data_IF_457494623752
#
_entry.id   IF_457494623752
#
_cell.length_a   1.000
_cell.length_b   1.000
_cell.length_c   1.000
_cell.angle_alpha   90.00
_cell.angle_beta   90.00
_cell.angle_gamma   90.00
#
_symmetry.space_group_name_H-M   'P 1'
#
loop_
_entity.id
_entity.type
_entity.pdbx_description
1 polymer ?
#
# COMPACT_ATOMS: atom_id res chain seq x y z
N UNK A 1 -44.09 -22.26 24.06
CA UNK A 1 -44.12 -20.78 23.62
C UNK A 1 -43.27 -20.59 24.56
N UNK A 2 -41.37 -20.27 24.27
CA UNK A 2 -40.12 -20.10 25.46
C UNK A 2 -40.43 -18.37 24.72
N UNK A 3 -40.84 -17.07 25.51
CA UNK A 3 -40.23 -15.92 25.30
C UNK A 3 -38.64 -15.46 25.48
N UNK A 4 -38.53 -15.50 24.11
CA UNK A 4 -36.68 -14.75 24.64
C UNK A 4 -36.66 -13.34 25.14
N UNK A 5 -36.43 -13.61 26.34
CA UNK A 5 -35.77 -12.11 27.03
C UNK A 5 -34.74 -11.67 25.95
N UNK A 6 -34.73 -10.60 25.49
CA UNK A 6 -34.01 -9.58 25.00
C UNK A 6 -33.22 -8.69 26.18
N UNK A 7 -32.07 -9.48 27.17
CA UNK A 7 -31.45 -8.74 28.07
C UNK A 7 -30.82 -7.36 27.55
N UNK A 8 -31.67 -6.09 27.39
CA UNK A 8 -30.69 -5.11 27.13
C UNK A 8 -29.92 -4.84 28.01
N UNK A 9 -28.80 -4.96 27.72
CA UNK A 9 -27.45 -4.58 28.01
C UNK A 9 -27.44 -3.04 28.66
N UNK A 10 -28.20 -2.20 29.77
CA UNK A 10 -28.15 -1.23 30.57
C UNK A 10 -26.60 -1.22 31.00
N UNK A 11 -25.62 -0.50 30.30
CA UNK A 11 -24.37 -0.03 30.99
C UNK A 11 -24.28 0.31 31.94
N UNK A 12 -23.22 0.39 32.75
CA UNK A 12 -23.37 1.23 34.22
C UNK A 12 -23.33 2.57 33.59
N UNK A 13 -23.52 3.44 34.62
CA UNK A 13 -23.67 4.94 34.74
C UNK A 13 -21.96 5.48 34.06
N UNK A 14 -21.01 4.91 34.45
CA UNK A 14 -19.75 5.38 33.70
C UNK A 14 -19.52 4.48 32.15
N UNK A 15 -19.89 3.57 32.00
CA UNK A 15 -19.68 3.07 30.51
C UNK A 15 -20.82 4.02 29.55
N UNK A 16 -21.61 4.76 30.13
CA UNK A 16 -22.63 5.58 29.14
C UNK A 16 -22.05 6.62 29.56
N UNK A 17 -21.29 7.46 30.52
CA UNK A 17 -20.50 8.42 30.29
C UNK A 17 -19.91 8.80 28.98
N UNK A 18 -18.15 7.33 29.27
CA UNK A 18 -17.55 7.08 28.53
C UNK A 18 -17.78 7.24 27.17
N UNK A 19 -19.05 6.66 26.93
CA UNK A 19 -19.22 6.69 25.41
C UNK A 19 -20.28 8.23 24.75
N UNK A 20 -20.56 8.43 25.54
CA UNK A 20 -21.16 10.07 25.18
C UNK A 20 -19.81 11.09 24.95
N UNK A 21 -18.91 10.71 25.95
CA UNK A 21 -17.46 11.90 25.63
C UNK A 21 -16.67 11.25 24.47
N UNK A 22 -16.86 9.56 24.22
CA UNK A 22 -15.85 9.30 22.85
C UNK A 22 -17.44 9.84 21.68
N UNK A 23 -18.51 9.74 21.46
CA UNK A 23 -19.10 9.85 20.67
C UNK A 23 -19.04 11.45 20.36
N UNK A 24 -19.21 12.45 21.63
CA UNK A 24 -18.69 14.03 21.68
C UNK A 24 -17.39 14.23 20.86
N UNK A 25 -15.92 13.29 21.01
CA UNK A 25 -14.72 13.62 20.29
C UNK A 25 -15.33 13.30 19.45
N UNK A 26 -15.46 12.37 18.63
CA UNK A 26 -15.61 12.22 17.29
C UNK A 26 -16.06 12.85 16.34
N UNK A 27 -17.44 13.43 17.28
CA UNK A 27 -18.45 14.27 16.52
C UNK A 27 -17.96 15.89 16.40
N UNK A 28 -17.24 16.08 17.37
CA UNK A 28 -16.52 17.30 17.12
C UNK A 28 -15.19 17.04 16.22
N UNK A 29 -14.46 16.41 16.02
CA UNK A 29 -13.18 15.96 15.02
C UNK A 29 -13.91 15.91 13.54
N UNK A 30 -15.06 14.79 13.15
CA UNK A 30 -15.79 14.78 12.68
C UNK A 30 -16.19 15.89 12.02
N UNK A 31 -16.84 17.16 12.69
CA UNK A 31 -17.40 18.10 12.21
C UNK A 31 -16.15 19.58 11.98
N UNK A 32 -15.35 19.66 12.37
CA UNK A 32 -13.53 20.16 12.18
C UNK A 32 -13.32 19.60 10.95
N UNK A 33 -13.67 18.19 11.14
CA UNK A 33 -12.72 17.48 9.35
C UNK A 33 -13.72 18.13 7.94
N UNK A 34 -15.17 18.13 8.47
CA UNK A 34 -15.73 18.08 7.17
C UNK A 34 -15.65 20.01 7.12
N UNK A 35 -15.82 20.52 8.22
CA UNK A 35 -16.02 22.12 7.67
C UNK A 35 -14.16 21.92 6.96
N UNK A 36 -13.14 21.61 7.44
CA UNK A 36 -11.73 21.74 6.54
C UNK A 36 -12.06 21.45 5.27
N UNK A 37 -12.53 20.48 5.16
CA UNK A 37 -13.22 19.85 3.79
C UNK A 37 -14.04 20.57 2.92
N UNK A 38 -15.18 21.12 3.59
CA UNK A 38 -16.01 21.92 2.53
C UNK A 38 -15.20 23.33 1.99
N UNK A 39 -14.39 23.84 3.21
CA UNK A 39 -13.63 25.41 3.23
C UNK A 39 -12.90 25.00 1.95
N UNK A 40 -11.71 23.77 1.74
CA UNK A 40 -10.73 23.62 1.07
C UNK A 40 -11.85 23.10 -0.33
N UNK A 41 -13.05 22.65 -0.42
CA UNK A 41 -13.83 22.79 -1.60
C UNK A 41 -14.02 23.64 -2.47
N UNK A 42 -14.35 25.15 -1.53
CA UNK A 42 -14.89 26.01 -1.68
C UNK A 42 -13.87 26.76 -2.63
N UNK A 43 -13.00 26.91 -1.92
CA UNK A 43 -11.68 28.22 -2.31
C UNK A 43 -10.71 27.33 -3.34
N UNK A 44 -10.39 26.37 -3.82
CA UNK A 44 -9.81 25.54 -4.81
C UNK A 44 -10.34 24.70 -5.19
N UNK A 45 -11.20 24.32 -6.27
CA UNK A 45 -12.21 23.19 -6.27
C UNK A 45 -11.37 22.17 -7.31
N UNK A 46 -10.37 22.81 -8.14
CA UNK A 46 -9.31 21.70 -9.13
C UNK A 46 -8.69 21.46 -8.44
N UNK A 47 -8.24 21.88 -7.38
CA UNK A 47 -6.98 21.57 -6.52
C UNK A 47 -7.76 20.46 -5.86
N UNK A 48 -8.76 20.17 -4.72
CA UNK A 48 -8.88 19.84 -4.29
C UNK A 48 -9.62 18.57 -4.89
N UNK A 49 -10.35 18.49 -5.79
CA UNK A 49 -10.01 17.76 -6.79
C UNK A 49 -8.99 16.77 -7.17
N UNK A 50 -7.93 17.45 -7.78
CA UNK A 50 -6.29 16.36 -8.03
C UNK A 50 -5.55 15.82 -6.88
N UNK A 51 -5.63 16.67 -5.47
CA UNK A 51 -5.51 15.81 -4.38
C UNK A 51 -5.84 14.57 -4.13
N UNK A 52 -7.53 14.83 -3.96
CA UNK A 52 -8.60 13.62 -3.88
C UNK A 52 -8.28 12.65 -5.35
N UNK A 53 -8.06 12.28 -6.13
CA UNK A 53 -7.65 11.62 -7.40
C UNK A 53 -6.17 10.81 -6.70
N UNK A 54 -4.98 12.16 -6.56
CA UNK A 54 -3.74 11.72 -6.15
C UNK A 54 -3.70 10.85 -4.92
N UNK A 55 -4.60 10.79 -3.68
CA UNK A 55 -5.09 10.38 -2.31
C UNK A 55 -5.90 9.20 -2.73
N UNK A 56 -6.45 8.93 -3.64
CA UNK A 56 -7.04 7.74 -4.08
C UNK A 56 -6.12 6.68 -4.86
N UNK A 57 -5.16 7.52 -5.71
CA UNK A 57 -4.53 6.57 -6.35
C UNK A 57 -3.55 5.99 -5.22
N UNK A 58 -2.73 6.79 -4.68
CA UNK A 58 -2.00 5.89 -3.29
C UNK A 58 -2.85 5.21 -2.44
N UNK A 59 -4.23 5.42 -2.34
CA UNK A 59 -4.66 4.58 -1.37
C UNK A 59 -5.23 3.16 -2.41
N UNK A 60 -4.98 3.06 -3.58
CA UNK A 60 -4.90 1.90 -4.26
C UNK A 60 -3.84 0.92 -4.19
N UNK A 61 -2.35 1.82 -3.83
CA UNK A 61 -1.64 0.98 -4.06
C UNK A 61 -1.71 0.37 -2.18
N UNK A 62 -1.74 1.25 -1.75
CA UNK A 62 -1.67 0.75 -0.20
C UNK A 62 -2.69 -0.56 -0.66
N UNK A 63 -3.78 -0.58 -0.59
CA UNK A 63 -4.86 -1.99 -0.90
C UNK A 63 -3.88 -2.87 -1.27
N UNK A 64 -3.24 -2.65 -2.40
CA UNK A 64 -3.33 -3.83 -3.23
C UNK A 64 -1.68 -4.93 -2.05
N UNK A 65 -0.97 -3.52 -1.41
CA UNK A 65 -0.19 -3.86 -0.43
C UNK A 65 -0.83 -4.52 0.69
N UNK A 66 -1.98 -3.87 1.18
CA UNK A 66 -2.28 -4.70 2.29
C UNK A 66 -3.25 -5.96 1.72
N UNK A 67 -3.56 -6.26 0.80
CA UNK A 67 -4.28 -7.75 0.38
C UNK A 67 -3.18 -8.43 0.70
N UNK A 68 -2.04 -8.63 -0.39
CA UNK A 68 -1.13 -9.08 -0.52
C UNK A 68 -0.65 -9.42 0.65
N UNK A 69 -0.03 -8.58 1.76
CA UNK A 69 0.16 -8.94 3.47
C UNK A 69 -1.71 -9.95 3.92
N UNK A 70 -2.32 -9.69 3.69
CA UNK A 70 -3.19 -10.62 4.29
C UNK A 70 -3.48 -11.96 3.92
N UNK A 71 -3.43 -11.83 2.13
CA UNK A 71 -3.26 -13.67 1.83
C UNK A 71 -1.79 -14.93 2.25
N UNK A 72 -0.84 -13.84 2.34
CA UNK A 72 0.35 -14.06 3.06
C UNK A 72 0.49 -14.33 4.66
N UNK A 73 -0.57 -13.90 5.52
CA UNK A 73 -1.17 -13.69 7.06
C UNK A 73 -2.03 -14.92 6.62
N UNK A 74 -3.24 -15.31 5.97
CA UNK A 74 -4.48 -16.17 5.86
C UNK A 74 -3.51 -17.32 5.75
N UNK A 75 -2.40 -17.52 5.35
CA UNK A 75 -1.72 -19.00 4.50
C UNK A 75 -0.95 -18.96 5.22
N UNK A 76 -0.10 -18.19 6.69
CA UNK A 76 1.47 -18.79 7.16
C UNK A 76 0.73 -18.76 8.55
N UNK A 77 -0.26 -17.62 8.67
CA UNK A 77 -0.83 -17.29 10.02
C UNK A 77 0.52 -16.44 10.87
N UNK A 78 1.47 -16.08 10.44
CA UNK A 78 2.71 -15.41 10.15
C UNK A 78 2.68 -13.85 10.21
N UNK A 79 2.93 -12.91 10.96
CA UNK A 79 2.86 -11.47 10.39
C UNK A 79 4.67 -11.13 9.62
N UNK A 80 4.06 -11.06 8.40
CA UNK A 80 5.72 -10.89 7.66
C UNK A 80 5.96 -9.21 7.82
N UNK A 81 6.33 -8.50 8.38
CA UNK A 81 6.95 -6.98 8.61
C UNK A 81 7.86 -7.16 7.61
N UNK A 82 8.60 -8.28 6.55
CA UNK A 82 9.64 -7.68 5.60
C UNK A 82 8.52 -7.61 4.15
N UNK A 83 7.34 -8.04 4.79
CA UNK A 83 6.50 -7.66 2.94
C UNK A 83 6.49 -6.43 1.92
N UNK A 84 6.28 -4.98 2.88
CA UNK A 84 6.94 -4.00 2.54
C UNK A 84 7.84 -3.83 2.27
N UNK A 85 8.81 -4.07 2.39
CA UNK A 85 10.42 -4.10 2.04
C UNK A 85 10.25 -4.73 0.68
N UNK A 86 9.99 -6.09 0.76
CA UNK A 86 9.88 -6.69 -0.55
C UNK A 86 9.01 -5.94 -1.98
N UNK A 87 7.72 -5.37 -1.82
CA UNK A 87 7.33 -4.29 -2.63
C UNK A 87 8.15 -3.37 -2.61
N UNK A 88 9.09 -2.62 -2.32
CA UNK A 88 10.10 -1.67 -1.96
C UNK A 88 11.46 -2.56 -3.14
N UNK A 89 11.58 -3.20 -2.95
CA UNK A 89 12.75 -3.99 -3.61
C UNK A 89 12.12 -4.44 -5.28
N UNK A 90 11.10 -4.80 -5.13
CA UNK A 90 10.94 -4.95 -6.35
C UNK A 90 10.21 -3.63 -7.09
N UNK A 91 10.09 -2.82 -6.58
CA UNK A 91 9.97 -1.38 -7.48
C UNK A 91 11.81 -0.84 -7.70
N UNK A 92 12.34 -1.25 -6.89
CA UNK A 92 13.87 -0.62 -7.23
C UNK A 92 14.46 -1.33 -8.16
N UNK A 93 14.01 -2.82 -8.54
CA UNK A 93 14.90 -3.67 -9.21
C UNK A 93 13.78 -3.36 -10.59
N UNK A 94 12.50 -2.78 -10.66
CA UNK A 94 11.70 -2.96 -11.72
C UNK A 94 12.55 -1.70 -12.51
N UNK A 95 12.38 -0.65 -11.66
CA UNK A 95 13.43 1.06 -12.18
C UNK A 95 14.84 0.50 -12.56
N UNK A 96 15.21 -0.40 -11.97
CA UNK A 96 16.94 -0.60 -12.43
C UNK A 96 16.64 -1.00 -13.49
N UNK A 97 16.12 -2.43 -13.67
CA UNK A 97 15.56 -3.07 -15.01
C UNK A 97 15.38 -2.25 -16.36
N UNK A 98 14.43 -1.44 -16.45
CA UNK A 98 14.29 -0.50 -17.30
C UNK A 98 15.72 0.20 -17.80
N UNK A 99 16.09 0.99 -16.95
CA UNK A 99 17.14 1.96 -16.92
C UNK A 99 18.19 1.41 -17.25
N UNK A 100 18.45 0.65 -16.98
CA UNK A 100 19.93 -0.25 -17.26
C UNK A 100 20.08 -1.34 -18.85
N UNK A 101 18.96 -2.18 -18.67
CA UNK A 101 18.78 -3.31 -19.45
C UNK A 101 18.14 -2.58 -20.72
N UNK A 102 17.25 -1.90 -21.25
CA UNK A 102 16.21 -1.49 -21.79
C UNK A 102 16.42 0.25 -22.48
N UNK A 103 17.25 0.89 -21.38
CA UNK A 103 18.06 1.76 -21.83
C UNK A 103 16.56 3.39 -22.08
N UNK A 104 15.67 2.88 -21.83
CA UNK A 104 14.17 3.76 -21.30
C UNK A 104 14.41 4.47 -20.43
N UNK A 105 14.70 6.16 -20.92
CA UNK A 105 14.04 6.98 -20.18
C UNK A 105 13.34 7.70 -19.94
N UNK A 106 12.63 7.70 -21.69
CA UNK A 106 11.41 7.86 -22.19
C UNK A 106 10.47 7.47 -22.87
N UNK A 107 9.57 8.14 -23.06
CA UNK A 107 8.25 7.48 -23.50
C UNK A 107 8.07 6.99 -24.56
N UNK A 108 8.29 5.64 -25.07
CA UNK A 108 8.47 4.96 -26.42
C UNK A 108 7.00 4.20 -26.70
N UNK A 109 6.67 4.14 -27.88
CA UNK A 109 5.27 3.11 -28.02
C UNK A 109 5.18 1.65 -27.87
N UNK A 110 6.64 0.99 -27.72
CA UNK A 110 7.15 -0.41 -27.29
C UNK A 110 7.04 -0.29 -25.48
N UNK A 111 7.24 1.19 -24.87
CA UNK A 111 6.61 0.90 -23.34
C UNK A 111 5.75 0.18 -22.56
N UNK A 112 4.84 0.00 -23.37
CA UNK A 112 3.93 -1.17 -22.91
C UNK A 112 4.53 -2.65 -22.13
N UNK A 113 5.12 -2.93 -23.36
CA UNK A 113 6.21 -4.71 -23.89
C UNK A 113 7.03 -4.14 -21.95
N UNK A 114 7.52 -2.97 -22.59
CA UNK A 114 9.15 -3.08 -21.73
C UNK A 114 8.55 -3.33 -20.34
N UNK A 115 7.14 -2.68 -19.64
CA UNK A 115 6.43 -2.03 -18.58
C UNK A 115 6.07 -3.90 -17.90
N UNK A 116 5.45 -4.65 -19.35
CA UNK A 116 5.21 -6.00 -18.80
C UNK A 116 6.45 -6.99 -18.57
N UNK A 117 7.38 -6.56 -19.58
CA UNK A 117 8.84 -7.80 -19.40
C UNK A 117 9.18 -7.17 -17.26
N UNK A 118 8.97 -5.68 -17.45
CA UNK A 118 9.49 -5.70 -16.32
C UNK A 118 8.71 -5.47 -15.03
N UNK A 119 7.63 -5.68 -14.96
CA UNK A 119 6.32 -6.55 -13.88
C UNK A 119 7.16 -8.08 -13.63
N UNK A 120 6.77 -8.93 -14.94
CA UNK A 120 7.24 -10.36 -15.15
C UNK A 120 8.83 -10.54 -14.04
N UNK A 121 9.50 -9.86 -14.76
CA UNK A 121 10.81 -9.99 -13.76
C UNK A 121 11.05 -9.47 -12.34
N UNK A 122 10.33 -8.59 -12.18
CA UNK A 122 10.04 -8.13 -10.72
C UNK A 122 9.46 -9.10 -9.94
N UNK A 123 8.75 -9.14 -10.20
CA UNK A 123 7.62 -10.51 -9.56
C UNK A 123 8.20 -12.11 -9.49
N UNK A 124 9.10 -12.26 -11.10
CA UNK A 124 9.94 -13.44 -10.43
C UNK A 124 11.12 -13.20 -9.27
N UNK A 125 11.73 -11.96 -9.34
CA UNK A 125 12.87 -11.77 -8.02
C UNK A 125 11.88 -11.71 -7.02
N UNK A 126 10.97 -10.67 -6.93
CA UNK A 126 10.38 -10.88 -5.15
C UNK A 126 10.01 -12.15 -4.69
N UNK A 127 9.47 -12.88 -5.44
CA UNK A 127 9.07 -14.43 -5.65
C UNK A 127 10.33 -15.63 -4.83
N UNK A 128 11.53 -15.24 -5.77
CA UNK A 128 12.98 -15.86 -5.28
C UNK A 128 13.37 -15.11 -3.82
N UNK A 129 13.40 -13.81 -3.80
CA UNK A 129 13.43 -13.32 -2.34
C UNK A 129 12.51 -13.56 -1.61
N UNK A 130 11.33 -14.23 -1.32
CA UNK A 130 10.58 -14.41 -0.68
C UNK A 130 10.94 -16.32 -0.50
N UNK A 131 11.08 -16.45 -1.52
CA UNK A 131 11.89 -18.11 -0.88
C UNK A 131 12.85 -17.93 -0.47
N UNK A 132 13.66 -17.61 -1.00
CA UNK A 132 14.90 -17.20 0.09
C UNK A 132 14.89 -17.42 1.58
N UNK A 133 14.04 -16.27 2.34
CA UNK A 133 13.59 -16.03 3.89
C UNK A 133 12.74 -16.95 4.08
N UNK A 134 11.61 -17.28 3.18
CA UNK A 134 10.75 -18.39 4.10
C UNK A 134 11.97 -19.63 4.21
N UNK A 135 12.64 -19.98 3.60
CA UNK A 135 13.80 -21.03 3.74
C UNK A 135 14.96 -20.50 4.62
N UNK A 136 15.32 -19.88 5.18
CA UNK A 136 16.20 -19.57 5.51
C UNK A 136 16.00 -19.17 7.15
N UNK A 137 15.15 -18.03 6.97
CA UNK A 137 14.29 -17.45 7.99
C UNK A 137 13.43 -18.40 8.78
N UNK A 138 12.42 -18.24 8.15
CA UNK A 138 11.08 -18.93 8.77
C UNK A 138 11.06 -20.15 8.98
N UNK A 139 11.62 -21.44 8.07
CA UNK A 139 11.11 -23.07 7.71
C UNK A 139 11.61 -23.27 9.43
N UNK A 140 13.27 -22.83 9.96
CA UNK A 140 13.63 -23.44 10.86
C UNK A 140 12.81 -22.95 12.45
N UNK A 141 12.06 -22.01 11.86
CA UNK A 141 11.17 -21.60 13.45
C UNK A 141 10.00 -21.91 13.58
N UNK A 142 9.14 -22.63 12.60
CA UNK A 142 8.08 -23.11 12.25
C UNK A 142 7.82 -24.08 13.98
N UNK A 143 8.45 -24.71 14.43
CA UNK A 143 8.59 -25.30 15.51
C UNK A 143 8.74 -24.31 17.03
N UNK A 144 9.37 -23.09 16.54
CA UNK A 144 9.48 -21.83 18.04
C UNK A 144 8.73 -21.65 18.65
N UNK A 145 8.23 -20.99 19.63
CA UNK A 145 7.58 -19.86 20.31
C UNK A 145 6.84 -18.68 19.12
N UNK A 146 5.88 -18.71 19.24
CA UNK A 146 5.37 -17.45 18.21
C UNK A 146 6.19 -16.28 17.98
N UNK A 147 6.38 -15.50 19.23
CA UNK A 147 7.65 -14.38 19.29
C UNK A 147 8.65 -14.79 18.45
N UNK A 148 9.26 -15.72 18.38
CA UNK A 148 10.45 -15.75 17.34
C UNK A 148 10.44 -15.69 15.70
N UNK A 149 9.31 -15.95 15.54
CA UNK A 149 9.28 -15.91 13.76
C UNK A 149 8.66 -13.97 13.43
N UNK A 150 8.60 -13.43 15.09
CA UNK A 150 8.20 -11.88 14.88
C UNK A 150 9.37 -11.42 15.07
N UNK A 151 10.30 -12.04 15.91
CA UNK A 151 11.26 -10.91 15.70
C UNK A 151 12.58 -10.81 14.64
N UNK A 152 12.50 -12.73 13.76
CA UNK A 152 13.02 -12.92 12.70
C UNK A 152 12.58 -11.90 11.63
N UNK A 153 11.04 -11.88 11.46
CA UNK A 153 10.22 -11.49 10.36
C UNK A 153 10.65 -9.73 10.57
N UNK A 154 11.24 -8.60 11.34
CA UNK A 154 11.88 -7.48 11.86
C UNK A 154 13.14 -7.62 11.33
N UNK A 155 13.90 -8.38 11.81
CA UNK A 155 15.44 -8.32 11.58
C UNK A 155 15.42 -8.73 9.96
N UNK A 156 14.75 -9.22 9.41
CA UNK A 156 14.94 -9.23 7.71
C UNK A 156 14.49 -8.01 7.29
N UNK A 157 13.08 -7.64 7.98
CA UNK A 157 12.97 -6.36 6.94
C UNK A 157 13.86 -5.11 7.06
N UNK A 158 14.73 -5.20 8.44
CA UNK A 158 16.32 -4.33 8.42
C UNK A 158 17.12 -4.74 7.45
N UNK A 159 17.08 -6.15 7.70
CA UNK A 159 18.23 -6.73 6.07
C UNK A 159 18.06 -6.08 4.82
N UNK A 160 16.69 -6.10 4.85
CA UNK A 160 15.87 -5.89 3.51
C UNK A 160 16.26 -4.07 3.26
N UNK A 161 15.66 -3.30 3.94
CA UNK A 161 15.88 -1.78 3.90
C UNK A 161 17.67 -1.70 3.87
N UNK A 162 18.21 -2.47 4.48
CA UNK A 162 20.03 -2.25 3.89
C UNK A 162 20.46 -2.65 2.87
N UNK A 163 19.77 -3.68 2.68
CA UNK A 163 20.09 -3.79 0.98
C UNK A 163 19.80 -2.50 -0.10
N UNK A 164 18.46 -2.75 0.18
CA UNK A 164 17.94 -1.34 -0.71
C UNK A 164 18.67 -0.03 -0.53
N UNK A 165 18.85 0.56 0.36
CA UNK A 165 19.86 1.56 0.47
C UNK A 165 21.16 1.32 -0.02
N UNK A 166 21.92 0.29 0.02
CA UNK A 166 23.08 -0.05 -0.22
C UNK A 166 22.94 0.13 -1.81
N UNK A 167 21.87 -1.00 -2.69
CA UNK A 167 21.70 -0.61 -4.39
C UNK A 167 21.62 0.44 -4.63
N UNK A 168 20.55 1.03 -4.23
CA UNK A 168 20.30 2.19 -4.37
C UNK A 168 20.43 4.01 -4.25
N UNK A 169 21.37 3.64 -2.69
CA UNK A 169 21.07 4.63 -2.05
C UNK A 169 19.96 5.30 -1.10
N UNK A 170 20.83 6.18 -0.32
CA UNK A 170 19.01 6.65 0.52
C UNK A 170 18.30 7.56 -0.04
N UNK A 171 18.55 8.30 -1.40
CA UNK A 171 17.88 9.23 -1.90
C UNK A 171 16.66 9.10 -2.70
N UNK A 172 15.16 9.66 -2.36
CA UNK A 172 14.10 9.54 -3.42
C UNK A 172 14.58 9.60 -5.03
N UNK A 173 14.19 8.37 -5.73
CA UNK A 173 14.47 8.46 -6.92
C UNK A 173 13.49 8.17 -7.76
N UNK A 174 13.10 9.35 -8.93
CA UNK A 174 11.89 9.49 -9.60
C UNK A 174 11.53 8.28 -10.80
N UNK A 175 10.44 6.85 -10.51
CA UNK A 175 10.51 6.12 -11.49
C UNK A 175 10.77 6.65 -13.06
N UNK A 176 11.48 6.05 -13.79
CA UNK A 176 11.47 6.08 -14.84
C UNK A 176 10.04 6.33 -15.55
N UNK A 177 10.25 7.13 -16.76
CA UNK A 177 8.50 7.42 -17.47
C UNK A 177 8.31 6.73 -18.74
N UNK A 178 8.30 5.41 -18.30
CA UNK A 178 8.26 4.54 -19.69
C UNK A 178 6.51 4.21 -20.50
N UNK A 179 5.35 4.42 -19.63
CA UNK A 179 4.05 4.60 -20.24
C UNK A 179 4.16 5.84 -21.13
N UNK A 180 3.24 5.60 -22.61
CA UNK A 180 3.06 6.82 -22.64
C UNK A 180 2.39 7.82 -22.24
N UNK A 181 2.82 8.91 -22.29
CA UNK A 181 2.05 10.42 -21.84
C UNK A 181 0.74 10.52 -22.59
N UNK A 182 -0.38 9.77 -21.80
CA UNK A 182 -1.59 10.62 -22.39
C UNK A 182 -2.35 10.67 -20.94
N UNK A 183 -2.04 12.18 -20.73
CA UNK A 183 -3.16 13.37 -19.53
C UNK A 183 -4.40 13.62 -19.98
N UNK A 184 -5.29 13.28 -19.50
CA UNK A 184 -6.87 13.78 -20.12
C UNK A 184 -6.87 14.80 -19.12
N UNK A 185 -7.49 16.15 -19.28
CA UNK A 185 -7.78 17.35 -18.86
C UNK A 185 -9.44 17.33 -18.55
N UNK A 186 -9.89 16.90 -17.52
CA UNK A 186 -11.32 17.02 -17.75
C UNK A 186 -11.66 18.10 -16.24
N UNK A 187 -12.37 19.56 -16.95
CA UNK A 187 -12.31 20.43 -15.88
C UNK A 187 -11.03 20.56 -15.31
N UNK A 188 -9.82 21.09 -15.89
CA UNK A 188 -8.87 21.49 -15.31
C UNK A 188 -8.08 20.73 -14.29
N UNK A 189 -8.86 19.49 -14.13
CA UNK A 189 -8.38 18.29 -13.53
C UNK A 189 -7.43 17.34 -14.31
N UNK A 190 -6.06 16.92 -14.25
CA UNK A 190 -5.23 16.20 -14.91
C UNK A 190 -5.15 14.53 -14.40
N UNK A 191 -6.04 14.02 -15.41
CA UNK A 191 -6.17 12.23 -14.90
C UNK A 191 -4.89 11.40 -16.12
N UNK A 192 -3.98 11.34 -15.36
CA UNK A 192 -3.27 10.22 -15.73
C UNK A 192 -3.84 8.70 -16.17
N UNK A 193 -3.46 8.47 -17.33
CA UNK A 193 -3.91 6.93 -17.98
C UNK A 193 -3.29 5.69 -17.00
N UNK A 194 -1.54 6.23 -16.14
CA UNK A 194 -1.43 5.34 -15.03
C UNK A 194 -2.67 5.44 -13.88
N UNK A 195 -3.19 6.39 -13.65
CA UNK A 195 -4.40 5.93 -12.61
C UNK A 195 -5.69 5.33 -13.07
N UNK A 196 -6.03 5.72 -14.20
CA UNK A 196 -6.73 4.41 -14.51
C UNK A 196 -6.33 2.66 -15.00
N UNK A 197 -5.20 3.23 -15.32
CA UNK A 197 -4.81 1.02 -15.38
C UNK A 197 -4.87 1.01 -13.87
N UNK A 198 -4.25 1.51 -13.03
CA UNK A 198 -4.14 1.55 -11.48
C UNK A 198 -5.56 0.49 -11.24
N UNK A 199 -6.71 1.48 -11.37
CA UNK A 199 -8.13 1.72 -10.99
C UNK A 199 -8.61 0.34 -11.57
N UNK A 200 -8.19 -0.23 -12.81
CA UNK A 200 -8.63 -1.32 -13.46
C UNK A 200 -7.83 -2.60 -12.63
N UNK A 201 -6.91 -2.60 -12.51
CA UNK A 201 -6.04 -3.45 -12.01
C UNK A 201 -6.30 -3.57 -10.25
N UNK A 202 -7.03 -2.54 -10.07
CA UNK A 202 -7.06 -3.08 -8.12
C UNK A 202 -8.27 -3.25 -7.68
N UNK A 203 -9.18 -3.03 -8.49
CA UNK A 203 -10.95 -3.46 -8.22
C UNK A 203 -11.53 -4.68 -8.32
N UNK A 204 -11.08 -5.62 -9.38
CA UNK A 204 -11.95 -6.22 -9.74
C UNK A 204 -11.78 -7.83 -8.18
#
# INVERSE_FOLDING_TARGET
>A
MTATQTREFKGTPGQIRRRRIEAGGALFFGALLSIWLIVNLIKSPTQFAQVSILGFKNGLLYALIALGYTLVYGIIELINFAHGDLFMLGSLFSAFFITKWFHQTKSNPSGWLTFAAALVCAMAFCATINVLIERLAYRRLRKAPKLAPLITAVGMSFILQFIGIRWNGSMPKSWPKVLPHGDFTIGGVIISWTTIFLLIVAVP
#
